data_IF_156393748341
#
_entry.id   IF_156393748341
#
_cell.length_a   1.000
_cell.length_b   1.000
_cell.length_c   1.000
_cell.angle_alpha   90.00
_cell.angle_beta   90.00
_cell.angle_gamma   90.00
#
_symmetry.space_group_name_H-M   'P 1'
#
loop_
_entity.id
_entity.type
_entity.pdbx_description
1 polymer ?
#
# COMPACT_ATOMS: atom_id res chain seq x y z
N UNK A 1 18.53 -0.82 19.52
CA UNK A 1 18.78 0.69 19.73
C UNK A 1 17.65 1.67 19.96
N UNK A 2 17.20 1.52 21.11
CA UNK A 2 15.76 2.42 21.40
C UNK A 2 15.81 3.72 21.98
N UNK A 3 16.01 4.66 21.54
CA UNK A 3 15.79 5.99 22.51
C UNK A 3 15.57 7.07 20.87
N UNK A 4 14.18 7.60 21.37
CA UNK A 4 13.84 8.77 20.16
C UNK A 4 12.18 9.37 19.70
N UNK A 5 11.61 8.16 20.19
CA UNK A 5 9.84 8.27 20.55
C UNK A 5 9.53 8.65 21.75
N UNK A 6 8.97 10.12 22.16
CA UNK A 6 7.89 10.76 22.87
C UNK A 6 8.85 11.64 23.66
N UNK A 7 8.35 12.91 22.85
CA UNK A 7 7.31 13.70 24.15
C UNK A 7 6.24 15.05 23.64
N UNK A 8 5.25 13.95 22.12
CA UNK A 8 4.59 14.44 21.22
C UNK A 8 2.93 13.92 21.92
N UNK A 9 3.14 12.63 22.37
CA UNK A 9 1.68 11.97 22.74
C UNK A 9 0.87 12.37 23.29
N UNK A 10 1.15 13.62 24.77
CA UNK A 10 0.38 13.60 25.90
C UNK A 10 -0.36 15.23 24.90
N UNK A 11 0.18 16.34 24.42
CA UNK A 11 -0.65 17.60 23.56
C UNK A 11 -1.35 16.79 22.77
N UNK A 12 -1.30 16.05 21.84
CA UNK A 12 -2.14 15.19 21.06
C UNK A 12 -3.25 14.79 21.28
N UNK A 13 -3.69 14.11 22.18
CA UNK A 13 -4.16 13.21 23.52
C UNK A 13 -5.19 14.37 23.85
N UNK A 14 -4.19 15.52 24.32
CA UNK A 14 -5.27 16.48 24.96
C UNK A 14 -5.72 17.51 24.00
N UNK A 15 -5.30 17.71 22.64
CA UNK A 15 -6.31 18.27 21.53
C UNK A 15 -7.49 17.65 20.91
N UNK A 16 -7.31 16.02 21.38
CA UNK A 16 -8.35 15.22 20.33
C UNK A 16 -9.33 14.80 21.13
N UNK A 17 -8.77 15.11 22.96
CA UNK A 17 -10.00 15.25 23.55
C UNK A 17 -11.23 16.24 24.02
N UNK A 18 -10.02 17.55 23.84
CA UNK A 18 -11.07 18.93 24.47
C UNK A 18 -11.61 18.92 22.48
N UNK A 19 -11.78 18.43 21.51
CA UNK A 19 -12.13 18.25 20.59
C UNK A 19 -13.26 17.69 20.40
N UNK A 20 -13.05 16.22 20.94
CA UNK A 20 -14.79 15.10 21.24
C UNK A 20 -15.04 16.21 22.37
N UNK A 21 -15.10 16.63 23.20
CA UNK A 21 -16.26 17.61 24.04
C UNK A 21 -16.83 18.62 23.62
N UNK A 22 -15.92 19.31 22.65
CA UNK A 22 -16.78 20.39 21.86
C UNK A 22 -18.01 19.16 20.64
N UNK A 23 -17.61 18.55 19.81
CA UNK A 23 -18.55 17.66 19.16
C UNK A 23 -19.52 17.32 20.15
N UNK A 24 -19.57 16.39 21.32
CA UNK A 24 -20.60 16.18 22.17
C UNK A 24 -21.69 17.49 22.69
N UNK A 25 -20.48 18.64 23.04
CA UNK A 25 -21.80 19.96 23.27
C UNK A 25 -22.76 20.41 22.02
N UNK A 26 -22.29 20.14 20.68
CA UNK A 26 -22.73 20.40 19.45
C UNK A 26 -23.43 19.62 19.11
N UNK A 27 -23.35 18.06 19.39
CA UNK A 27 -24.33 17.04 19.21
C UNK A 27 -25.74 17.46 20.39
N UNK A 28 -25.41 17.95 21.67
CA UNK A 28 -26.13 18.11 22.67
C UNK A 28 -27.00 19.58 22.22
N UNK A 29 -26.51 19.98 21.67
CA UNK A 29 -27.63 21.79 20.94
C UNK A 29 -28.06 21.57 19.88
N UNK A 30 -27.65 20.66 18.90
CA UNK A 30 -28.46 20.21 17.24
C UNK A 30 -29.35 19.16 17.70
N UNK A 31 -29.93 18.81 18.90
CA UNK A 31 -30.84 17.63 18.98
C UNK A 31 -30.81 16.53 18.06
N UNK A 32 -30.07 16.17 18.63
CA UNK A 32 -29.58 14.47 17.26
C UNK A 32 -28.63 13.78 18.14
N UNK A 33 -29.61 12.97 17.77
CA UNK A 33 -29.54 11.25 18.76
C UNK A 33 -27.84 10.82 18.79
N UNK A 34 -27.57 10.60 20.29
CA UNK A 34 -25.83 10.03 20.66
C UNK A 34 -25.77 9.05 20.53
N UNK A 35 -24.58 7.84 19.52
CA UNK A 35 -24.33 7.49 18.73
C UNK A 35 -24.11 5.69 19.67
N UNK A 36 -24.37 5.83 21.23
CA UNK A 36 -24.41 5.15 21.87
C UNK A 36 -25.70 3.96 22.10
N UNK A 37 -26.19 4.26 21.27
CA UNK A 37 -27.54 3.16 21.36
C UNK A 37 -27.12 2.10 19.90
N UNK A 38 -26.65 2.21 19.29
CA UNK A 38 -26.22 1.16 17.81
C UNK A 38 -25.76 -0.38 18.60
N UNK A 39 -25.07 -0.51 19.52
CA UNK A 39 -24.63 -1.86 20.70
C UNK A 39 -25.65 -2.20 21.12
N UNK A 40 -26.74 -1.84 21.35
CA UNK A 40 -28.06 -3.14 21.64
C UNK A 40 -28.95 -3.17 21.00
N UNK A 41 -29.38 -3.18 19.73
CA UNK A 41 -30.16 -3.21 18.83
C UNK A 41 -29.47 -4.94 17.80
N UNK A 42 -28.42 -5.45 17.94
CA UNK A 42 -27.68 -6.66 17.41
C UNK A 42 -27.90 -7.57 18.49
N UNK A 43 -28.19 -7.62 19.73
CA UNK A 43 -27.82 -8.85 20.62
C UNK A 43 -29.34 -9.80 21.18
N UNK A 44 -29.89 -9.46 20.38
CA UNK A 44 -31.43 -9.67 20.96
C UNK A 44 -32.76 -10.89 19.45
N UNK A 45 -31.97 -11.15 18.64
CA UNK A 45 -32.40 -12.00 17.80
C UNK A 45 -31.32 -13.30 17.55
N UNK A 46 -31.33 -13.89 18.31
CA UNK A 46 -30.86 -15.74 18.09
C UNK A 46 -30.97 -16.50 19.25
N UNK A 47 -32.13 -16.72 19.88
CA UNK A 47 -32.89 -17.67 21.03
C UNK A 47 -33.99 -18.71 20.55
N UNK A 48 -33.51 -19.74 19.94
CA UNK A 48 -34.52 -20.75 19.90
C UNK A 48 -34.51 -22.31 19.45
N UNK A 49 -34.19 -22.88 20.41
CA UNK A 49 -34.24 -24.55 20.13
C UNK A 49 -35.11 -25.37 19.34
N UNK A 50 -34.75 -26.58 18.53
CA UNK A 50 -35.14 -27.83 18.66
C UNK A 50 -34.54 -28.97 17.68
N UNK A 51 -34.23 -30.19 18.01
CA UNK A 51 -34.25 -31.63 18.42
C UNK A 51 -34.96 -32.31 17.16
N UNK A 52 -35.14 -33.36 16.82
CA UNK A 52 -34.69 -34.57 17.23
C UNK A 52 -34.69 -35.56 15.90
N UNK A 53 -33.34 -37.02 16.40
CA UNK A 53 -32.94 -37.92 15.79
C UNK A 53 -33.67 -38.51 15.13
N UNK A 54 -33.52 -40.19 14.48
CA UNK A 54 -32.07 -41.20 14.62
C UNK A 54 -32.03 -42.05 13.23
N UNK A 55 -31.25 -43.00 13.27
CA UNK A 55 -30.86 -44.49 12.97
C UNK A 55 -29.52 -44.50 12.35
N UNK A 56 -28.72 -45.31 11.65
CA UNK A 56 -28.81 -46.52 12.84
C UNK A 56 -27.05 -47.27 12.45
N UNK A 57 -26.69 -48.22 13.19
CA UNK A 57 -25.39 -49.31 12.58
C UNK A 57 -23.75 -49.10 13.32
N UNK A 58 -23.96 -50.16 13.70
CA UNK A 58 -22.12 -50.14 14.37
C UNK A 58 -21.96 -51.63 13.49
N UNK A 59 -20.50 -52.23 13.54
CA UNK A 59 -19.45 -52.60 14.03
C UNK A 59 -17.87 -52.50 14.12
N UNK A 60 -17.47 -52.90 14.99
CA UNK A 60 -16.22 -53.04 15.92
C UNK A 60 -14.87 -53.63 14.81
N UNK A 61 -13.87 -52.97 15.09
CA UNK A 61 -12.43 -53.96 15.27
C UNK A 61 -11.33 -53.43 15.08
N UNK A 62 -10.18 -53.98 15.91
CA UNK A 62 -8.48 -53.71 15.88
C UNK A 62 -7.59 -54.03 14.67
N UNK A 63 -7.14 -53.07 14.54
CA UNK A 63 -5.76 -53.61 14.64
C UNK A 63 -4.59 -52.48 14.07
N UNK A 64 -3.63 -52.16 15.26
CA UNK A 64 -2.01 -52.30 15.10
C UNK A 64 -1.67 -51.24 14.61
N UNK A 65 -1.16 -50.32 15.59
CA UNK A 65 0.48 -49.75 16.06
C UNK A 65 1.35 -49.44 14.66
N UNK A 66 1.25 -48.79 13.80
CA UNK A 66 2.48 -48.14 13.02
C UNK A 66 2.95 -47.27 13.50
N UNK A 67 4.14 -47.16 14.15
CA UNK A 67 4.99 -45.88 14.40
C UNK A 67 5.79 -45.69 12.95
N UNK A 68 4.59 -44.70 12.21
CA UNK A 68 4.97 -43.73 11.13
C UNK A 68 5.85 -42.51 11.95
N UNK A 69 7.14 -42.64 11.53
CA UNK A 69 7.85 -41.25 11.96
C UNK A 69 7.23 -40.47 11.19
N UNK A 70 6.58 -39.40 11.92
CA UNK A 70 5.90 -38.38 11.17
C UNK A 70 6.81 -37.16 11.24
N UNK A 71 7.47 -36.90 10.19
CA UNK A 71 7.82 -35.21 9.64
C UNK A 71 7.07 -34.48 10.01
N UNK A 72 6.45 -33.82 11.20
CA UNK A 72 5.08 -32.83 11.77
C UNK A 72 5.56 -31.50 11.74
N UNK A 73 6.98 -31.54 11.99
CA UNK A 73 7.66 -30.37 12.11
C UNK A 73 7.65 -29.06 11.35
N UNK A 74 7.80 -29.57 9.90
CA UNK A 74 8.07 -28.57 8.80
C UNK A 74 6.49 -28.24 8.12
N UNK A 75 5.65 -28.73 8.24
CA UNK A 75 4.28 -28.11 7.59
C UNK A 75 3.61 -27.66 8.49
N UNK A 76 3.65 -27.83 9.73
CA UNK A 76 2.97 -26.77 10.84
C UNK A 76 3.20 -25.32 10.54
N UNK A 77 4.85 -25.36 10.51
CA UNK A 77 5.90 -23.59 9.98
C UNK A 77 5.32 -23.19 9.18
N UNK A 78 5.51 -23.95 7.92
CA UNK A 78 5.08 -23.57 6.30
C UNK A 78 3.63 -23.21 6.62
N UNK A 79 2.70 -23.50 6.81
CA UNK A 79 1.45 -23.90 7.14
C UNK A 79 0.99 -22.63 7.74
N UNK A 80 1.70 -22.28 9.37
CA UNK A 80 1.12 -20.90 9.80
C UNK A 80 2.23 -19.27 9.35
N UNK A 81 3.05 -19.93 8.65
CA UNK A 81 4.00 -18.75 7.91
C UNK A 81 2.96 -18.30 6.90
N UNK A 82 2.05 -19.25 6.20
CA UNK A 82 1.31 -19.44 4.99
C UNK A 82 0.21 -18.61 5.47
N UNK A 83 -0.42 -18.87 6.57
CA UNK A 83 -1.75 -18.95 6.96
C UNK A 83 -1.56 -17.28 7.80
N UNK A 84 -0.21 -16.65 8.09
CA UNK A 84 0.07 -14.93 8.21
C UNK A 84 0.10 -14.25 7.75
N UNK A 85 0.67 -15.16 6.20
CA UNK A 85 1.42 -14.06 5.06
C UNK A 85 -0.05 -13.85 4.42
N UNK A 86 -0.81 -14.89 4.02
CA UNK A 86 -2.61 -14.31 3.61
C UNK A 86 -3.33 -13.43 4.49
N UNK A 87 -3.13 -13.68 5.43
CA UNK A 87 -3.78 -12.66 6.33
C UNK A 87 -3.51 -11.30 5.86
N UNK A 88 -1.77 -11.27 6.13
CA UNK A 88 -1.77 -9.80 5.41
C UNK A 88 -1.63 -9.42 4.25
N UNK A 89 -1.71 -10.48 3.17
CA UNK A 89 -2.25 -9.98 1.52
C UNK A 89 -3.55 -9.69 1.88
N UNK A 90 -4.33 -10.50 2.80
CA UNK A 90 -6.00 -10.03 2.50
C UNK A 90 -6.26 -8.74 3.25
N UNK A 91 -5.46 -8.30 4.17
CA UNK A 91 -5.68 -6.80 5.25
C UNK A 91 -5.00 -6.15 3.84
N UNK A 92 -3.50 -6.28 3.52
CA UNK A 92 -3.60 -4.94 2.51
C UNK A 92 -4.36 -4.75 1.34
N UNK A 93 -5.08 -5.72 0.36
CA UNK A 93 -6.15 -5.36 -0.64
C UNK A 93 -7.06 -4.96 -0.31
N UNK A 94 -7.91 -5.71 1.09
CA UNK A 94 -9.10 -5.08 1.12
C UNK A 94 -8.84 -3.70 1.93
N UNK A 95 -7.75 -3.61 2.13
CA UNK A 95 -7.62 -1.87 2.61
C UNK A 95 -8.35 -0.95 2.38
N UNK A 96 -9.14 -0.09 2.87
CA UNK A 96 -9.69 1.02 2.37
C UNK A 96 -8.72 2.40 2.19
N UNK A 97 -8.51 2.67 1.05
CA UNK A 97 -7.51 4.07 1.27
C UNK A 97 -8.16 5.33 1.39
N UNK A 98 -9.56 5.40 1.06
CA UNK A 98 -10.23 6.41 1.47
C UNK A 98 -10.84 6.70 2.54
N UNK A 99 -10.76 5.59 3.92
CA UNK A 99 -10.94 5.70 5.24
C UNK A 99 -9.61 6.72 6.12
N UNK A 100 -8.39 7.10 5.33
CA UNK A 100 -7.36 8.00 5.66
C UNK A 100 -8.12 9.34 5.65
N UNK A 101 -8.75 9.48 5.06
CA UNK A 101 -9.92 11.18 4.89
C UNK A 101 -10.17 11.26 6.47
N UNK A 102 -10.67 10.06 7.20
CA UNK A 102 -11.03 10.34 8.56
C UNK A 102 -10.19 11.17 9.43
N UNK A 103 -9.28 11.08 9.33
CA UNK A 103 -8.05 11.26 9.82
C UNK A 103 -7.08 12.01 9.95
N UNK A 104 -6.93 12.46 8.54
CA UNK A 104 -6.57 13.75 7.94
C UNK A 104 -7.08 14.99 7.10
N UNK A 105 -7.83 15.53 7.99
CA UNK A 105 -8.57 16.85 8.23
C UNK A 105 -8.17 17.78 6.54
N UNK A 106 -6.96 18.08 6.28
CA UNK A 106 -6.74 19.03 5.51
C UNK A 106 -7.12 18.06 4.02
N UNK A 107 -6.70 17.24 4.39
CA UNK A 107 -6.95 16.04 2.87
C UNK A 107 -8.61 16.27 2.57
N UNK A 108 -9.65 16.03 3.46
CA UNK A 108 -10.45 15.93 3.40
C UNK A 108 -11.14 17.10 2.89
N UNK A 109 -10.60 18.61 3.61
CA UNK A 109 -11.07 19.74 3.04
C UNK A 109 -10.65 19.66 1.28
N UNK A 110 -9.26 19.20 0.69
CA UNK A 110 -9.16 19.48 -0.44
C UNK A 110 -10.01 18.48 -1.33
N UNK A 111 -10.62 17.32 -1.09
CA UNK A 111 -11.73 17.00 -0.97
C UNK A 111 -13.01 17.22 -1.81
N UNK A 112 -13.03 18.28 -0.71
CA UNK A 112 -14.66 18.77 -0.73
C UNK A 112 -14.45 20.11 -1.70
N UNK A 113 -13.21 20.86 -1.51
CA UNK A 113 -13.34 21.72 -2.27
C UNK A 113 -13.07 21.66 -3.61
N UNK A 114 -12.78 20.28 -4.23
CA UNK A 114 -12.16 19.73 -5.11
C UNK A 114 -13.25 20.25 -6.59
N UNK A 115 -12.72 20.41 -7.79
CA UNK A 115 -13.90 20.74 -8.85
C UNK A 115 -14.37 19.27 -9.16
N UNK A 116 -15.83 19.51 -9.04
CA UNK A 116 -16.57 18.05 -9.48
C UNK A 116 -16.63 18.34 -11.84
N UNK A 117 -15.69 17.46 -12.00
CA UNK A 117 -16.56 17.33 -13.19
C UNK A 117 -17.52 16.36 -13.88
N UNK A 118 -17.78 16.47 -15.02
CA UNK A 118 -18.94 15.81 -15.79
C UNK A 118 -18.88 14.50 -15.24
N UNK A 119 -20.09 13.64 -15.42
CA UNK A 119 -19.57 12.18 -14.83
C UNK A 119 -19.46 11.73 -15.95
N UNK A 120 -20.21 11.81 -16.86
CA UNK A 120 -19.88 10.71 -18.01
C UNK A 120 -18.88 11.18 -18.84
N UNK A 121 -18.26 12.30 -18.67
CA UNK A 121 -16.84 12.55 -19.14
C UNK A 121 -16.00 11.22 -18.20
N UNK A 122 -15.75 11.55 -16.46
CA UNK A 122 -14.97 10.55 -16.07
C UNK A 122 -15.63 9.38 -16.47
N UNK A 123 -16.55 8.85 -16.59
CA UNK A 123 -16.47 7.33 -16.69
C UNK A 123 -15.85 7.08 -17.88
N UNK A 124 -15.92 8.17 -19.60
CA UNK A 124 -14.54 7.32 -20.60
C UNK A 124 -13.30 7.68 -20.20
N UNK A 125 -13.24 8.53 -19.25
CA UNK A 125 -11.45 8.30 -18.68
C UNK A 125 -11.39 7.49 -17.67
N UNK A 126 -12.49 6.77 -17.24
CA UNK A 126 -12.20 5.24 -16.22
C UNK A 126 -11.25 4.21 -17.41
N UNK A 127 -11.70 3.86 -18.02
CA UNK A 127 -11.24 2.77 -19.25
C UNK A 127 -9.84 3.25 -19.94
N UNK A 128 -9.65 4.49 -20.25
CA UNK A 128 -8.43 5.62 -20.39
C UNK A 128 -7.29 5.45 -19.08
N UNK A 129 -7.78 5.53 -17.89
CA UNK A 129 -6.95 5.83 -16.72
C UNK A 129 -6.74 4.45 -16.17
N UNK A 130 -7.36 3.16 -16.35
CA UNK A 130 -7.00 1.99 -15.94
C UNK A 130 -6.19 1.78 -16.93
N UNK A 131 -6.31 1.82 -18.25
CA UNK A 131 -5.45 1.28 -19.10
C UNK A 131 -3.64 2.28 -19.19
N UNK A 132 -3.43 2.92 -19.28
CA UNK A 132 -2.86 4.08 -18.47
C UNK A 132 -1.93 3.59 -17.47
N UNK A 133 -2.66 3.64 -16.26
CA UNK A 133 -2.12 2.90 -15.06
C UNK A 133 -1.47 1.44 -15.47
N UNK A 134 -1.69 0.46 -16.00
CA UNK A 134 -1.64 -0.23 -16.21
C UNK A 134 0.07 -0.60 -17.19
N UNK A 135 0.01 0.34 -18.48
CA UNK A 135 1.31 0.75 -18.68
C UNK A 135 2.47 1.24 -17.96
N UNK A 136 1.99 2.31 -16.93
CA UNK A 136 2.61 2.61 -15.98
C UNK A 136 3.25 1.70 -14.95
N UNK A 137 2.30 1.26 -14.39
CA UNK A 137 3.31 0.08 -13.52
C UNK A 137 3.72 -0.78 -14.23
N UNK A 138 3.71 -1.69 -15.47
CA UNK A 138 4.68 -1.98 -16.09
C UNK A 138 5.93 -1.65 -16.17
N UNK A 139 6.18 -0.29 -16.19
CA UNK A 139 7.01 0.25 -16.81
C UNK A 139 7.92 0.39 -15.70
N UNK A 140 7.30 1.29 -14.12
CA UNK A 140 7.61 1.67 -13.40
C UNK A 140 8.24 -0.14 -12.71
N UNK A 141 7.70 -0.98 -12.17
CA UNK A 141 7.92 -2.68 -12.45
C UNK A 141 8.87 -2.72 -12.67
N UNK A 142 9.06 -3.09 -14.33
CA UNK A 142 10.49 -3.14 -14.32
C UNK A 142 11.85 -2.34 -14.39
N UNK A 143 11.63 -1.45 -14.24
CA UNK A 143 12.59 -0.30 -13.27
C UNK A 143 12.86 -0.60 -11.83
N UNK A 144 11.83 -1.01 -11.00
CA UNK A 144 12.14 -1.39 -9.72
C UNK A 144 12.92 -2.82 -9.43
N UNK A 145 12.33 -3.84 -10.39
CA UNK A 145 13.01 -5.43 -10.48
C UNK A 145 14.50 -4.68 -10.79
N UNK A 146 14.71 -4.07 -11.73
CA UNK A 146 16.43 -3.50 -11.97
C UNK A 146 17.22 -3.13 -10.83
N UNK A 147 16.60 -2.65 -10.23
CA UNK A 147 16.83 -1.90 -8.89
C UNK A 147 17.29 -2.36 -7.91
N UNK A 148 16.37 -3.58 -7.59
CA UNK A 148 16.30 -4.73 -6.38
C UNK A 148 17.31 -6.12 -6.63
N UNK A 149 17.47 -6.10 -7.89
CA UNK A 149 17.79 -7.46 -8.35
C UNK A 149 18.95 -7.13 -9.55
N UNK A 150 19.93 -6.19 -9.49
CA UNK A 150 21.07 -5.88 -9.84
C UNK A 150 21.99 -6.02 -9.20
N UNK A 151 21.90 -6.13 -7.42
CA UNK A 151 23.36 -6.19 -7.02
C UNK A 151 23.24 -7.45 -6.74
N UNK A 152 21.82 -8.40 -6.57
CA UNK A 152 21.48 -9.92 -6.44
C UNK A 152 22.84 -10.40 -7.83
N UNK A 153 22.14 -10.09 -8.81
CA UNK A 153 22.76 -10.36 -10.24
C UNK A 153 24.00 -10.46 -10.12
N UNK A 154 24.65 -9.20 -9.75
CA UNK A 154 26.16 -8.88 -9.89
C UNK A 154 26.81 -10.01 -8.99
N UNK A 155 25.93 -10.74 -7.72
CA UNK A 155 26.62 -11.32 -6.38
C UNK A 155 26.67 -12.87 -7.27
N UNK A 156 25.77 -12.74 -8.30
CA UNK A 156 25.55 -14.32 -8.75
C UNK A 156 26.48 -14.69 -9.72
N UNK A 157 26.55 -13.86 -10.67
CA UNK A 157 27.85 -13.60 -11.46
C UNK A 157 29.31 -13.70 -10.96
N UNK A 158 29.73 -13.43 -10.14
CA UNK A 158 30.93 -13.20 -9.12
C UNK A 158 31.04 -14.61 -8.60
N UNK A 159 29.85 -15.27 -7.98
CA UNK A 159 30.21 -16.60 -7.77
C UNK A 159 30.10 -17.82 -8.79
N UNK A 160 29.59 -17.80 -10.00
CA UNK A 160 29.41 -18.94 -10.56
C UNK A 160 31.14 -18.58 -11.82
N UNK A 161 31.49 -17.45 -12.02
CA UNK A 161 32.26 -17.03 -12.52
C UNK A 161 33.81 -16.72 -12.27
N UNK A 162 33.81 -16.72 -10.64
CA UNK A 162 34.91 -15.72 -10.19
C UNK A 162 35.56 -14.71 -10.90
N UNK A 163 35.14 -13.69 -11.64
CA UNK A 163 35.47 -12.81 -12.41
C UNK A 163 34.28 -11.45 -12.26
N UNK A 164 34.21 -10.21 -12.38
CA UNK A 164 34.18 -9.21 -12.35
C UNK A 164 34.25 -9.03 -13.74
N UNK A 165 33.00 -9.09 -14.52
CA UNK A 165 32.99 -8.51 -15.92
C UNK A 165 32.29 -7.81 -15.83
N UNK A 166 32.09 -6.65 -16.16
CA UNK A 166 31.34 -5.39 -16.23
C UNK A 166 30.06 -5.49 -17.05
N UNK A 167 30.19 -6.61 -18.62
CA UNK A 167 29.01 -6.58 -19.28
C UNK A 167 28.98 -7.95 -19.60
N UNK A 168 28.48 -9.04 -18.38
CA UNK A 168 28.00 -10.59 -18.86
C UNK A 168 26.36 -10.55 -19.33
N UNK A 169 26.18 -11.15 -19.99
CA UNK A 169 24.68 -11.68 -19.89
C UNK A 169 24.23 -12.59 -19.03
N UNK A 170 23.18 -12.92 -17.93
CA UNK A 170 23.00 -14.02 -17.12
C UNK A 170 22.04 -14.86 -17.93
N UNK A 171 22.18 -14.93 -19.05
CA UNK A 171 21.50 -15.81 -19.91
C UNK A 171 20.42 -16.46 -19.20
N UNK A 172 20.30 -18.02 -19.73
CA UNK A 172 19.31 -18.81 -18.98
C UNK A 172 18.61 -18.40 -17.36
N UNK A 173 19.79 -18.14 -16.57
CA UNK A 173 19.53 -17.64 -15.46
C UNK A 173 18.94 -16.41 -15.20
N UNK A 174 18.57 -15.47 -16.03
CA UNK A 174 18.02 -14.44 -15.95
C UNK A 174 16.60 -14.70 -15.25
N UNK A 175 16.15 -15.41 -15.93
CA UNK A 175 14.60 -15.83 -16.14
C UNK A 175 14.14 -15.66 -14.61
N UNK A 176 14.57 -16.73 -13.75
CA UNK A 176 14.06 -16.89 -12.69
C UNK A 176 14.73 -16.19 -11.75
N UNK A 177 15.99 -15.35 -11.53
CA UNK A 177 16.15 -14.55 -10.90
C UNK A 177 15.24 -13.16 -11.11
N UNK A 178 14.80 -12.48 -12.37
CA UNK A 178 13.57 -11.60 -12.78
C UNK A 178 12.41 -11.74 -11.75
N UNK A 179 12.24 -13.24 -11.84
CA UNK A 179 10.87 -13.63 -11.12
C UNK A 179 10.62 -13.55 -9.78
N UNK A 180 12.09 -13.97 -9.51
CA UNK A 180 11.99 -13.65 -8.07
C UNK A 180 11.75 -12.25 -7.23
N UNK A 181 12.49 -11.38 -8.34
CA UNK A 181 12.43 -10.09 -8.13
C UNK A 181 11.05 -9.57 -8.24
N UNK A 182 10.50 -9.98 -9.27
CA UNK A 182 9.21 -9.51 -9.56
C UNK A 182 8.02 -10.09 -8.62
N UNK A 183 7.62 -11.18 -8.00
CA UNK A 183 7.65 -11.89 -7.23
C UNK A 183 7.48 -10.89 -5.31
N UNK A 184 9.46 -10.87 -5.00
CA UNK A 184 8.90 -9.48 -4.38
C UNK A 184 8.21 -8.72 -4.10
N UNK A 185 8.10 -8.07 -5.01
CA UNK A 185 7.25 -6.69 -5.18
C UNK A 185 5.70 -7.11 -4.94
N UNK A 186 5.55 -8.05 -5.84
CA UNK A 186 3.83 -8.29 -5.63
C UNK A 186 3.38 -8.56 -4.48
N UNK A 187 4.09 -9.22 -3.26
CA UNK A 187 4.25 -9.35 -1.87
C UNK A 187 4.42 -8.22 -1.32
N UNK A 188 5.25 -7.44 -1.39
CA UNK A 188 5.48 -5.98 -0.76
C UNK A 188 4.48 -5.10 -1.37
N UNK A 189 3.74 -4.83 -2.29
CA UNK A 189 2.78 -4.08 -2.70
C UNK A 189 1.14 -5.00 -1.52
N UNK A 190 1.36 -5.78 -1.83
CA UNK A 190 0.18 -6.63 -1.50
C UNK A 190 -0.02 -6.46 0.02
N UNK A 191 0.90 -6.56 0.38
CA UNK A 191 0.95 -6.62 2.12
C UNK A 191 1.54 -5.29 2.46
N UNK A 192 1.76 -3.87 2.02
CA UNK A 192 2.24 -2.62 2.17
C UNK A 192 2.09 -1.16 1.37
N UNK A 193 1.10 -1.96 -0.05
CA UNK A 193 1.20 -0.75 -0.71
C UNK A 193 -0.13 0.33 -0.11
N UNK A 194 -0.96 -0.64 0.28
CA UNK A 194 -1.94 0.58 0.60
C UNK A 194 -2.04 1.46 1.25
N UNK A 195 -0.48 1.82 2.37
CA UNK A 195 -0.02 2.75 3.05
C UNK A 195 0.42 4.24 1.73
N UNK A 196 1.01 3.55 0.95
CA UNK A 196 2.01 4.51 -0.43
C UNK A 196 0.31 5.12 -1.06
N UNK A 197 -0.63 3.91 -1.58
CA UNK A 197 -1.81 4.23 -1.87
C UNK A 197 -2.53 5.38 -1.53
N UNK A 198 -2.60 5.26 -0.22
CA UNK A 198 -3.37 6.21 0.93
C UNK A 198 -2.59 7.43 0.53
N UNK A 199 -1.37 7.40 0.95
CA UNK A 199 -0.76 8.86 1.34
C UNK A 199 -0.38 9.43 -0.14
N UNK A 200 -0.18 8.87 -1.61
CA UNK A 200 -0.02 9.64 -3.08
C UNK A 200 -1.15 9.79 -3.55
N UNK A 201 -2.37 9.21 -3.09
CA UNK A 201 -3.27 8.73 -4.10
C UNK A 201 -4.49 9.58 -3.47
N UNK A 202 -4.92 9.73 -2.06
CA UNK A 202 -5.85 10.49 -1.23
C UNK A 202 -4.91 11.85 -0.30
N UNK A 203 -4.13 11.48 0.26
CA UNK A 203 -3.73 12.19 0.95
C UNK A 203 -3.34 13.46 0.67
N UNK A 204 -2.66 13.53 -0.78
CA UNK A 204 -1.84 14.96 -1.69
C UNK A 204 -3.10 15.67 -2.04
N UNK A 205 -3.39 15.00 -2.62
CA UNK A 205 -4.51 16.07 -4.03
C UNK A 205 -5.82 15.08 -3.74
N UNK A 206 -6.97 15.80 -4.89
CA UNK A 206 -7.86 14.89 -4.82
C UNK A 206 -7.39 14.58 -6.48
N UNK A 207 -7.82 13.03 -6.11
CA UNK A 207 -7.32 12.37 -7.95
C UNK A 207 -8.82 11.44 -8.47
N UNK A 208 -9.22 12.38 -9.54
CA UNK A 208 -10.03 11.43 -9.96
C UNK A 208 -9.72 10.37 -11.76
N UNK A 209 -10.48 9.73 -11.99
CA UNK A 209 -10.02 9.40 -13.50
C UNK A 209 -9.25 10.12 -14.81
N UNK A 210 -10.04 11.64 -14.68
CA UNK A 210 -9.34 12.64 -15.80
C UNK A 210 -7.45 12.55 -15.47
N UNK A 211 -7.58 13.74 -13.56
CA UNK A 211 -6.53 14.00 -13.18
C UNK A 211 -5.78 12.82 -13.23
N UNK A 212 -5.92 11.44 -13.20
CA UNK A 212 -5.13 10.35 -12.68
C UNK A 212 -4.28 10.27 -14.67
N UNK A 213 -5.49 10.83 -15.51
CA UNK A 213 -4.78 10.14 -16.85
C UNK A 213 -3.61 11.56 -17.33
N UNK A 214 -4.10 12.84 -16.76
CA UNK A 214 -3.28 13.78 -17.34
C UNK A 214 -2.02 13.77 -16.56
N UNK A 215 -1.83 13.06 -14.97
CA UNK A 215 -0.76 13.09 -13.79
C UNK A 215 0.50 11.54 -14.69
N UNK A 216 -0.39 10.46 -15.33
CA UNK A 216 0.32 9.33 -15.87
C UNK A 216 0.72 10.05 -17.26
N UNK A 217 0.33 10.40 -18.00
CA UNK A 217 0.25 11.15 -19.63
C UNK A 217 1.43 12.32 -19.15
N UNK A 218 1.42 13.52 -18.20
CA UNK A 218 2.81 14.27 -17.81
C UNK A 218 3.66 13.59 -17.33
N UNK A 219 3.61 12.60 -16.01
CA UNK A 219 5.23 12.03 -15.71
C UNK A 219 5.50 11.04 -16.83
N UNK A 220 4.85 10.45 -17.68
CA UNK A 220 5.26 9.78 -18.87
C UNK A 220 6.44 10.42 -20.16
N UNK A 221 5.81 11.47 -20.43
CA UNK A 221 6.55 12.62 -21.27
C UNK A 221 7.92 12.86 -20.30
N UNK A 222 7.71 13.29 -19.26
CA UNK A 222 8.96 13.94 -18.87
C UNK A 222 10.06 12.71 -19.24
N UNK A 223 9.67 11.11 -18.32
CA UNK A 223 10.47 10.15 -18.41
C UNK A 223 11.07 9.75 -19.82
N UNK A 224 10.17 9.79 -20.81
CA UNK A 224 10.81 9.88 -22.44
C UNK A 224 11.56 10.71 -22.47
N UNK A 225 11.45 11.82 -22.54
CA UNK A 225 12.27 13.15 -22.94
C UNK A 225 13.31 12.92 -21.83
N UNK A 226 13.27 12.47 -20.96
CA UNK A 226 14.62 12.42 -19.95
C UNK A 226 15.63 11.31 -20.35
N UNK A 227 14.85 9.98 -20.82
CA UNK A 227 15.42 8.69 -21.04
C UNK A 227 15.81 9.11 -22.32
N UNK A 228 15.13 10.01 -23.53
CA UNK A 228 16.04 10.16 -24.79
C UNK A 228 17.34 11.06 -25.09
N UNK A 229 17.00 12.08 -23.62
CA UNK A 229 18.96 12.39 -23.22
C UNK A 229 19.87 11.56 -22.26
N UNK A 230 19.86 10.12 -22.06
CA UNK A 230 20.18 9.55 -21.40
C UNK A 230 20.20 10.10 -19.82
N UNK A 231 19.40 10.73 -19.31
CA UNK A 231 19.51 11.48 -17.76
C UNK A 231 18.68 10.28 -16.54
N UNK A 232 19.63 9.51 -15.98
CA UNK A 232 19.04 9.03 -15.08
C UNK A 232 18.31 9.77 -14.39
N UNK A 233 16.63 9.43 -14.65
CA UNK A 233 15.40 10.03 -13.96
C UNK A 233 14.61 9.27 -12.61
N UNK A 234 14.57 9.88 -11.88
CA UNK A 234 13.33 8.94 -10.59
C UNK A 234 12.05 9.07 -11.02
N UNK A 235 11.74 7.72 -10.98
CA UNK A 235 9.88 7.85 -11.73
C UNK A 235 8.91 8.46 -10.68
N UNK A 236 9.62 8.28 -9.57
CA UNK A 236 8.62 8.79 -8.35
C UNK A 236 8.59 10.49 -8.29
N UNK A 237 9.73 10.77 -8.58
CA UNK A 237 9.89 12.36 -8.60
C UNK A 237 8.47 12.80 -9.77
N UNK A 238 8.73 12.29 -10.68
CA UNK A 238 8.06 12.35 -11.74
C UNK A 238 6.55 12.37 -11.37
N UNK A 239 6.43 11.58 -10.90
CA UNK A 239 4.74 11.27 -10.71
C UNK A 239 4.15 11.98 -9.60
N UNK A 240 4.96 12.15 -8.26
CA UNK A 240 4.70 13.34 -7.73
C UNK A 240 4.65 14.46 -8.24
N UNK A 241 5.93 14.79 -9.11
CA UNK A 241 5.96 16.60 -9.88
C UNK A 241 4.66 16.43 -10.52
N UNK A 242 3.95 15.70 -11.34
CA UNK A 242 2.99 15.67 -12.34
C UNK A 242 1.80 16.02 -11.22
N UNK A 243 1.43 14.85 -10.77
CA UNK A 243 0.28 14.91 -9.41
C UNK A 243 0.59 16.70 -8.60
N UNK A 244 1.17 17.33 -8.18
CA UNK A 244 1.21 18.69 -7.98
C UNK A 244 0.89 19.78 -9.17
N UNK A 245 1.55 19.29 -10.19
CA UNK A 245 1.12 20.41 -11.49
C UNK A 245 -0.18 20.31 -11.87
N UNK A 246 -0.89 18.79 -11.89
CA UNK A 246 -2.72 18.76 -11.73
C UNK A 246 -3.05 19.59 -10.78
N UNK A 247 -2.83 19.28 -9.56
CA UNK A 247 -3.53 20.21 -8.10
C UNK A 247 -3.10 21.29 -8.41
N UNK A 248 -1.73 22.12 -8.62
CA UNK A 248 -1.83 23.44 -8.66
C UNK A 248 -2.87 24.27 -9.91
N UNK A 249 -3.13 23.58 -11.25
CA UNK A 249 -4.01 24.31 -12.15
C UNK A 249 -5.53 23.54 -11.58
N UNK A 250 -5.98 23.53 -10.64
CA UNK A 250 -7.42 23.33 -9.74
C UNK A 250 -6.86 24.35 -9.10
N UNK A 251 -6.13 24.80 -7.88
CA UNK A 251 -6.33 25.33 -6.84
C UNK A 251 -4.62 25.28 -6.09
N UNK A 252 -4.10 26.53 -5.78
CA UNK A 252 -2.94 26.39 -4.82
C UNK A 252 -3.57 25.40 -3.14
N UNK A 253 -4.54 26.12 -3.08
CA UNK A 253 -5.44 25.09 -1.83
C UNK A 253 -5.76 23.48 -2.39
N UNK A 254 -5.56 23.01 -3.61
CA UNK A 254 -5.94 21.80 -3.43
C UNK A 254 -4.64 20.42 -3.30
N UNK A 255 -3.81 21.08 -2.66
CA UNK A 255 -2.37 20.66 -2.70
C UNK A 255 -2.24 20.48 -0.88
N UNK A 256 -1.67 19.02 -0.28
CA UNK A 256 -1.35 18.75 0.83
C UNK A 256 -0.03 19.24 1.14
N UNK A 257 0.41 20.79 1.28
CA UNK A 257 1.89 21.22 1.35
C UNK A 257 2.60 20.71 2.43
N UNK A 258 1.54 20.35 3.57
CA UNK A 258 2.82 19.82 4.75
C UNK A 258 2.97 18.24 4.20
N UNK A 259 1.95 17.72 3.51
CA UNK A 259 2.44 16.60 3.26
C UNK A 259 3.64 16.26 2.45
N UNK A 260 3.57 16.84 1.17
CA UNK A 260 4.65 17.01 0.56
C UNK A 260 5.87 17.22 0.75
N UNK A 261 5.84 18.13 1.64
CA UNK A 261 7.39 18.73 2.38
C UNK A 261 7.87 17.69 3.27
N UNK A 262 7.31 17.08 3.71
CA UNK A 262 7.55 15.34 5.17
C UNK A 262 8.02 14.50 3.66
N UNK A 263 7.65 14.76 2.42
CA UNK A 263 8.12 13.21 1.78
C UNK A 263 9.27 13.86 1.27
N UNK A 264 9.38 15.42 0.67
CA UNK A 264 10.77 15.76 0.23
C UNK A 264 11.69 15.85 0.95
N UNK A 265 11.61 15.54 2.27
CA UNK A 265 12.28 15.80 3.89
C UNK A 265 12.51 14.28 3.01
N UNK A 266 11.67 13.54 3.50
CA UNK A 266 11.76 11.81 3.50
C UNK A 266 12.99 11.47 2.00
N UNK A 267 12.81 11.91 1.27
CA UNK A 267 13.67 12.04 0.12
C UNK A 267 15.35 11.85 0.44
N UNK A 268 15.45 13.24 0.96
CA UNK A 268 17.31 13.56 1.39
C UNK A 268 17.25 12.51 2.37
N UNK A 269 16.37 12.09 3.24
CA UNK A 269 16.60 11.92 4.79
C UNK A 269 16.94 10.35 4.53
N UNK A 270 16.24 9.92 3.43
CA UNK A 270 16.78 8.14 2.64
C UNK A 270 18.36 8.04 1.75
N UNK A 271 18.31 8.57 1.25
CA UNK A 271 19.74 9.18 0.66
C UNK A 271 21.02 8.95 1.94
N UNK A 272 20.89 9.56 2.86
CA UNK A 272 21.86 9.88 4.18
C UNK A 272 21.92 8.74 4.63
N UNK A 273 20.56 8.11 5.44
CA UNK A 273 20.41 6.76 6.12
C UNK A 273 21.39 5.59 5.33
N UNK A 274 20.34 5.50 3.75
CA UNK A 274 21.00 4.32 2.99
C UNK A 274 22.68 4.92 2.99
N UNK A 275 23.03 6.15 2.53
CA UNK A 275 24.85 6.21 2.27
C UNK A 275 25.40 5.87 3.39
N UNK A 276 25.15 5.93 4.96
CA UNK A 276 25.53 5.79 5.92
C UNK A 276 25.62 4.36 6.65
N UNK A 277 24.61 3.82 6.14
CA UNK A 277 24.30 2.27 6.73
C UNK A 277 24.98 1.31 5.62
N UNK A 278 24.97 1.76 3.97
CA UNK A 278 25.94 0.98 3.58
C UNK A 278 27.72 1.29 3.91
N UNK A 279 28.15 2.21 4.48
CA UNK A 279 29.29 2.63 4.61
C UNK A 279 30.01 2.06 5.95
N UNK A 280 28.92 1.18 6.54
CA UNK A 280 29.23 0.76 8.10
C UNK A 280 29.51 -0.79 7.90
#
# INVERSE_FOLDING_TARGET
MGLLSIPCMPMLKKSILARLERREALAKSSGRVSPANVKQVLVRSSSGEEHKDPEEGAPQSAIVDTKEIEVKGSSSFLSSSFNTLKKWVDNGINADVHASLDDDLIAADIHENAEKFDDKTEEVFKALQVFTACCDAFGHGANDVANSIGPYAAIYIIYTDNEVVAKRDLGANAYWILFLGGLGIVLGLATYGYKIMSAIGVQISRITPSRGFCIEMGATVIIVMGSRLEMPLSTTHCQVGATMGVALVERVGGLNWKLLGTVAFGWVATLAVVGFTSAI
#
